data_IF_841190062408
#
_entry.id   IF_841190062408
#
_cell.length_a   1.000
_cell.length_b   1.000
_cell.length_c   1.000
_cell.angle_alpha   90.00
_cell.angle_beta   90.00
_cell.angle_gamma   90.00
#
_symmetry.space_group_name_H-M   'P 1'
#
loop_
_entity.id
_entity.type
_entity.pdbx_description
1 polymer ?
#
# COMPACT_ATOMS: atom_id res chain seq x y z
N UNK A 1 -5.93 2.44 -19.83
CA UNK A 1 -6.22 1.87 -18.71
C UNK A 1 -5.63 2.33 -17.83
N UNK A 2 -6.05 2.85 -16.07
CA UNK A 2 -4.94 3.62 -15.27
C UNK A 2 -4.76 2.39 -14.76
N UNK A 3 -3.43 2.45 -14.63
CA UNK A 3 -1.98 2.05 -13.74
C UNK A 3 -2.72 2.05 -12.08
N UNK A 4 -1.73 1.24 -11.63
CA UNK A 4 -2.32 0.72 -10.16
C UNK A 4 -0.94 0.85 -9.57
N UNK A 5 -0.03 1.33 -8.24
CA UNK A 5 1.01 1.13 -8.10
C UNK A 5 0.30 0.95 -6.42
N UNK A 6 1.33 0.13 -5.82
CA UNK A 6 0.87 -0.17 -4.38
C UNK A 6 2.24 0.29 -3.21
N UNK A 7 1.76 0.57 -2.64
CA UNK A 7 2.62 1.23 -1.66
C UNK A 7 2.53 0.79 0.04
N UNK A 8 3.82 0.70 0.73
CA UNK A 8 3.50 0.28 2.07
C UNK A 8 4.08 1.84 2.86
N UNK A 9 4.07 2.22 3.76
CA UNK A 9 4.26 3.53 3.59
C UNK A 9 4.83 4.29 5.42
N UNK A 10 5.86 4.79 6.10
CA UNK A 10 5.25 4.68 7.24
C UNK A 10 4.47 5.42 8.39
N UNK A 11 3.90 5.12 9.17
CA UNK A 11 2.56 5.94 9.71
C UNK A 11 3.16 7.39 10.23
N UNK A 12 4.28 7.96 10.49
CA UNK A 12 4.44 9.41 10.67
C UNK A 12 4.18 10.77 9.73
N UNK A 13 4.32 11.62 9.90
CA UNK A 13 3.40 12.84 9.16
C UNK A 13 4.23 13.05 7.78
N UNK A 14 5.02 12.23 7.39
CA UNK A 14 5.83 12.28 6.22
C UNK A 14 5.25 11.38 5.04
N UNK A 15 4.72 9.63 5.98
CA UNK A 15 4.37 8.79 5.04
C UNK A 15 5.53 8.35 4.23
N UNK A 16 6.39 8.61 4.65
CA UNK A 16 7.92 8.04 4.12
C UNK A 16 8.16 6.27 2.99
N UNK A 17 7.95 6.37 1.75
CA UNK A 17 7.93 5.02 1.03
C UNK A 17 8.94 3.71 1.57
N UNK A 18 8.41 2.64 2.37
CA UNK A 18 9.24 1.51 3.12
C UNK A 18 8.69 0.65 1.88
N UNK A 19 7.97 0.24 1.34
CA UNK A 19 7.79 -0.33 -0.13
C UNK A 19 7.08 -0.27 -1.41
N UNK A 20 7.18 -0.08 -2.65
CA UNK A 20 6.83 -0.18 -3.64
C UNK A 20 6.89 -0.96 -4.67
N UNK A 21 5.19 -1.21 -5.14
CA UNK A 21 4.69 -2.95 -5.88
C UNK A 21 3.57 -1.97 -7.12
N UNK A 22 3.95 -3.40 -8.21
CA UNK A 22 2.89 -3.10 -9.27
C UNK A 22 1.42 -3.81 -9.08
N UNK A 23 1.96 -4.68 -7.64
CA UNK A 23 0.51 -5.52 -7.04
C UNK A 23 0.29 -5.66 -5.70
N UNK A 24 -1.05 -5.77 -5.25
CA UNK A 24 -1.08 -6.30 -3.91
C UNK A 24 -1.03 -7.30 -3.40
N UNK A 25 -0.12 -8.39 -3.95
CA UNK A 25 0.40 -9.17 -3.89
C UNK A 25 1.93 -9.46 -3.13
N UNK A 26 2.72 -8.43 -4.27
CA UNK A 26 3.71 -8.10 -3.56
C UNK A 26 3.84 -7.45 -2.20
N UNK A 27 3.24 -6.52 -2.31
CA UNK A 27 2.56 -5.89 -0.46
C UNK A 27 2.71 -7.04 0.27
N UNK A 28 1.87 -7.84 0.28
CA UNK A 28 1.28 -8.77 1.21
C UNK A 28 2.73 -9.85 1.29
N UNK A 29 3.25 -9.96 0.70
CA UNK A 29 4.40 -11.39 0.73
C UNK A 29 5.46 -10.25 0.96
N UNK A 30 6.09 -9.45 1.04
CA UNK A 30 7.00 -8.31 1.43
C UNK A 30 6.46 -8.12 2.92
N UNK A 31 5.34 -7.35 3.64
CA UNK A 31 5.35 -7.09 4.48
C UNK A 31 4.93 -8.34 5.55
N UNK A 32 4.34 -9.74 5.14
CA UNK A 32 4.19 -10.91 5.85
C UNK A 32 2.64 -10.44 6.58
N UNK A 33 1.69 -9.76 5.70
CA UNK A 33 0.87 -9.66 6.27
C UNK A 33 -0.06 -10.59 4.93
N UNK A 34 -1.48 -11.10 5.15
CA UNK A 34 -2.19 -11.76 4.41
C UNK A 34 -2.75 -10.45 3.47
N UNK A 35 -2.94 -10.99 2.47
CA UNK A 35 -3.59 -10.74 1.09
C UNK A 35 -5.02 -9.43 1.16
N UNK A 36 -5.50 -10.37 2.32
CA UNK A 36 -7.00 -9.85 2.79
C UNK A 36 -7.21 -8.99 3.70
N UNK A 37 -6.10 -9.06 4.63
CA UNK A 37 -5.45 -7.63 5.46
C UNK A 37 -5.09 -6.38 4.79
N UNK A 38 -4.22 -6.73 3.57
CA UNK A 38 -3.63 -5.69 3.16
C UNK A 38 -4.51 -4.87 1.68
N UNK A 39 -5.71 -5.69 1.52
CA UNK A 39 -6.75 -4.91 0.61
C UNK A 39 -7.68 -4.28 1.42
N UNK A 40 -8.17 -4.96 2.65
CA UNK A 40 -8.96 -4.11 3.46
C UNK A 40 -8.53 -3.09 4.26
N UNK A 41 -7.18 -2.97 4.17
CA UNK A 41 -6.59 -1.77 4.89
C UNK A 41 -6.11 -0.60 3.95
N UNK A 42 -6.41 -0.94 2.90
CA UNK A 42 -6.50 0.31 1.47
C UNK A 42 -7.94 0.79 1.02
N UNK A 43 -8.16 -0.65 1.98
CA UNK A 43 -9.99 0.18 1.73
C UNK A 43 -10.93 0.49 2.30
N UNK A 44 -10.50 0.70 3.73
CA UNK A 44 -10.45 1.55 4.81
C UNK A 44 -9.59 2.45 5.34
N UNK A 45 -9.02 3.09 4.45
CA UNK A 45 -7.95 3.95 4.90
C UNK A 45 -7.40 3.70 6.46
N UNK A 46 -7.09 2.32 6.41
CA UNK A 46 -6.29 2.40 7.59
C UNK A 46 -4.93 2.80 8.12
N UNK A 47 -4.88 3.48 8.93
CA UNK A 47 -3.49 4.35 9.55
C UNK A 47 -2.67 3.73 9.82
N UNK A 48 -2.60 2.23 9.93
CA UNK A 48 -1.35 1.39 10.20
C UNK A 48 -1.06 1.66 12.24
N UNK A 49 -1.22 2.20 12.55
CA UNK A 49 -1.13 2.49 13.95
C UNK A 49 -0.24 1.38 14.86
N UNK A 50 -0.94 0.47 14.73
CA UNK A 50 -0.45 -1.00 15.45
C UNK A 50 0.83 -1.61 14.73
N UNK A 51 0.77 -1.48 13.35
CA UNK A 51 1.33 -2.34 12.42
C UNK A 51 2.98 -1.67 11.70
N UNK A 52 2.79 -0.07 12.71
CA UNK A 52 4.04 0.62 12.18
C UNK A 52 4.33 0.71 10.34
N UNK A 53 3.14 0.75 9.68
CA UNK A 53 2.75 0.56 8.48
C UNK A 53 1.72 1.31 7.79
N UNK A 54 1.42 1.85 6.61
CA UNK A 54 0.60 1.92 6.12
C UNK A 54 -0.19 1.79 4.66
N UNK A 55 -0.74 1.20 4.04
CA UNK A 55 -1.15 0.52 2.88
C UNK A 55 -1.81 1.55 2.04
N UNK A 56 -1.00 2.25 0.96
CA UNK A 56 -1.53 2.70 0.07
C UNK A 56 -2.38 1.99 -1.59
N UNK A 57 -3.24 2.73 -2.30
CA UNK A 57 -2.92 2.47 -3.67
C UNK A 57 -3.14 3.89 -4.81
N UNK A 58 -2.41 3.64 -5.44
CA UNK A 58 -2.07 5.14 -6.29
C UNK A 58 -2.77 4.37 -7.94
N UNK A 59 -3.81 5.55 -8.23
CA UNK A 59 -4.04 5.48 -9.78
C UNK A 59 -3.68 6.63 -10.59
N UNK A 60 -3.44 6.25 -11.42
CA UNK A 60 -3.07 7.07 -12.46
C UNK A 60 -2.86 6.72 -13.61
N UNK A 61 -3.19 7.91 -15.01
CA UNK A 61 -3.03 7.90 -16.44
C UNK A 61 -1.90 7.82 -16.82
N UNK A 62 -1.80 6.39 -17.77
CA UNK A 62 -0.85 6.39 -17.79
C UNK A 62 -0.46 7.32 -19.35
N UNK A 63 0.46 8.25 -19.03
CA UNK A 63 0.85 9.55 -20.21
C UNK A 63 1.97 8.38 -20.83
N UNK A 64 1.66 8.56 -22.35
CA UNK A 64 2.69 7.63 -23.65
C UNK A 64 4.09 8.26 -23.28
#
# INVERSE_FOLDING_TARGET
MKKKLYMAVETDKYELPLYVADTSRELADWSGFSINYVLSAISHDYAGKKSGMKFLRIEFDQEE
#
